data_IF_408135506020
#
_entry.id   IF_408135506020
#
_cell.length_a   1.000
_cell.length_b   1.000
_cell.length_c   1.000
_cell.angle_alpha   90.00
_cell.angle_beta   90.00
_cell.angle_gamma   90.00
#
_symmetry.space_group_name_H-M   'P 1'
#
loop_
_entity.id
_entity.type
_entity.pdbx_description
1 polymer ?
#
# COMPACT_ATOMS: atom_id res chain seq x y z
N UNK A 1 -13.99 24.79 21.51
CA UNK A 1 -13.98 26.40 21.93
C UNK A 1 -12.19 26.25 22.94
N UNK A 2 -12.18 25.37 23.57
CA UNK A 2 -10.47 25.33 24.14
C UNK A 2 -9.14 25.27 23.39
N UNK A 3 -9.60 24.49 22.01
CA UNK A 3 -8.82 23.94 21.43
C UNK A 3 -8.26 25.83 19.94
N UNK A 4 -9.54 26.26 19.84
CA UNK A 4 -9.25 27.74 19.33
C UNK A 4 -8.37 28.50 20.37
N UNK A 5 -8.59 28.55 21.02
CA UNK A 5 -7.55 29.41 21.94
C UNK A 5 -5.63 29.07 22.50
N UNK A 6 -5.48 27.48 21.60
CA UNK A 6 -4.21 27.13 21.78
C UNK A 6 -3.72 26.88 20.60
N UNK A 7 -4.23 26.30 19.56
CA UNK A 7 -4.02 26.53 18.02
C UNK A 7 -4.91 27.06 16.86
N UNK A 8 -5.60 28.40 17.02
CA UNK A 8 -5.91 29.36 16.29
C UNK A 8 -5.76 29.19 15.06
N UNK A 9 -4.57 28.85 14.66
CA UNK A 9 -4.35 29.17 13.27
C UNK A 9 -4.92 27.71 12.42
N UNK A 10 -4.19 26.59 13.64
CA UNK A 10 -4.62 25.33 12.74
C UNK A 10 -6.28 24.74 13.12
N UNK A 11 -7.06 25.33 13.72
CA UNK A 11 -8.35 25.54 13.99
C UNK A 11 -9.21 25.97 13.00
N UNK A 12 -8.59 27.47 12.15
CA UNK A 12 -9.09 27.86 11.54
C UNK A 12 -9.25 27.50 9.78
N UNK A 13 -8.43 26.43 9.92
CA UNK A 13 -8.61 25.68 8.68
C UNK A 13 -9.14 23.87 8.91
N UNK A 14 -9.87 23.84 10.09
CA UNK A 14 -10.15 22.20 10.30
C UNK A 14 -12.43 23.16 10.52
N UNK A 15 -12.60 23.76 9.42
CA UNK A 15 -13.91 23.70 9.07
C UNK A 15 -14.66 22.89 8.05
N UNK A 16 -15.67 22.42 8.43
CA UNK A 16 -16.44 21.12 7.70
C UNK A 16 -16.64 21.30 6.22
N UNK A 17 -15.92 20.24 5.65
CA UNK A 17 -15.91 20.87 4.01
C UNK A 17 -17.10 19.73 3.86
N UNK A 18 -18.51 20.14 3.59
CA UNK A 18 -20.04 19.47 3.54
C UNK A 18 -19.50 18.71 2.38
N UNK A 19 -18.62 18.53 1.55
CA UNK A 19 -18.66 17.79 0.15
C UNK A 19 -18.05 16.52 0.88
N UNK A 20 -16.76 16.84 1.54
CA UNK A 20 -16.39 15.33 2.00
C UNK A 20 -17.05 14.90 3.11
N UNK A 21 -17.77 15.43 4.32
CA UNK A 21 -19.00 14.78 5.06
C UNK A 21 -19.88 13.84 4.35
N UNK A 22 -20.24 14.21 3.16
CA UNK A 22 -21.27 13.40 2.25
C UNK A 22 -21.10 13.16 0.83
N UNK A 23 -19.81 12.69 0.84
CA UNK A 23 -19.07 11.63 0.05
C UNK A 23 -19.22 10.60 0.29
N UNK A 24 -18.92 10.55 1.90
CA UNK A 24 -19.09 8.84 1.90
C UNK A 24 -20.44 8.23 2.40
N UNK A 25 -21.46 8.91 2.64
CA UNK A 25 -22.66 8.64 2.54
C UNK A 25 -22.92 8.18 1.18
N UNK A 26 -22.73 8.91 0.06
CA UNK A 26 -23.06 8.99 -1.03
C UNK A 26 -22.53 7.53 -1.53
N UNK A 27 -21.15 7.14 -1.49
CA UNK A 27 -20.77 6.01 -1.50
C UNK A 27 -21.59 4.57 -1.09
N UNK A 28 -21.65 5.07 -0.08
CA UNK A 28 -22.56 3.84 0.49
C UNK A 28 -23.73 3.47 0.15
N UNK A 29 -24.37 4.58 -0.37
CA UNK A 29 -25.89 4.30 -1.10
C UNK A 29 -25.48 3.59 -1.77
N UNK A 30 -24.69 4.27 -3.27
CA UNK A 30 -24.26 3.88 -4.05
C UNK A 30 -23.80 2.19 -4.32
N UNK A 31 -22.83 2.16 -3.07
CA UNK A 31 -22.92 0.55 -2.78
C UNK A 31 -23.82 -0.48 -2.36
N UNK A 32 -24.73 -0.02 -2.07
CA UNK A 32 -26.27 -0.59 -1.17
C UNK A 32 -27.10 -0.88 -2.81
N UNK A 33 -27.33 0.29 -3.45
CA UNK A 33 -27.90 0.16 -4.62
C UNK A 33 -27.29 -1.20 -5.40
N UNK A 34 -25.96 -1.12 -5.56
CA UNK A 34 -25.59 -1.59 -6.63
C UNK A 34 -25.37 -3.15 -5.90
N UNK A 35 -25.85 -3.52 -4.91
CA UNK A 35 -25.76 -4.58 -4.16
C UNK A 35 -24.45 -4.95 -3.83
N UNK A 36 -23.53 -4.28 -3.83
CA UNK A 36 -22.00 -4.69 -3.21
C UNK A 36 -22.58 -4.78 -1.73
N UNK A 37 -22.20 -6.16 -0.91
CA UNK A 37 -23.01 -6.46 0.00
C UNK A 37 -22.11 -5.59 1.31
N UNK A 38 -23.06 -5.18 2.10
CA UNK A 38 -22.02 -4.87 3.30
C UNK A 38 -22.16 -5.64 4.11
N UNK A 39 -20.72 -5.95 4.75
CA UNK A 39 -20.01 -7.02 5.81
C UNK A 39 -21.24 -7.82 6.25
N UNK A 40 -21.93 -8.75 5.41
CA UNK A 40 -22.01 -9.85 6.50
C UNK A 40 -21.18 -10.99 6.57
N UNK A 41 -21.06 -11.30 8.03
CA UNK A 41 -20.64 -12.14 8.60
C UNK A 41 -20.18 -13.43 7.68
N UNK A 42 -19.40 -13.41 6.51
CA UNK A 42 -19.18 -14.72 5.65
C UNK A 42 -19.22 -15.72 6.44
N UNK A 43 -20.57 -16.73 6.55
CA UNK A 43 -19.82 -17.87 6.56
C UNK A 43 -18.72 -18.47 6.95
N UNK A 44 -17.62 -17.73 6.21
CA UNK A 44 -16.37 -18.11 5.79
C UNK A 44 -15.82 -17.12 6.53
N UNK A 45 -16.25 -15.76 7.29
CA UNK A 45 -15.17 -15.02 8.04
C UNK A 45 -13.96 -15.73 8.90
N UNK A 46 -12.85 -15.24 8.66
CA UNK A 46 -11.54 -15.66 8.90
C UNK A 46 -11.41 -15.40 10.62
N UNK A 47 -12.11 -15.95 11.54
CA UNK A 47 -11.89 -15.92 12.74
C UNK A 47 -10.88 -16.45 13.12
N UNK A 48 -9.91 -15.78 13.73
CA UNK A 48 -8.62 -16.27 14.50
C UNK A 48 -7.81 -15.72 13.42
N UNK A 49 -5.82 -16.47 13.68
CA UNK A 49 -4.98 -15.96 12.85
C UNK A 49 -4.73 -15.90 11.75
N UNK A 50 -4.86 -15.00 11.03
CA UNK A 50 -4.57 -15.20 9.46
C UNK A 50 -3.21 -14.18 8.74
N UNK A 51 -2.39 -15.14 7.77
CA UNK A 51 -1.24 -14.51 7.31
C UNK A 51 -2.24 -13.00 6.23
N UNK A 52 -0.73 -12.25 6.15
CA UNK A 52 -0.75 -10.99 5.24
C UNK A 52 -1.41 -11.52 4.13
N UNK A 53 -2.29 -10.92 3.01
CA UNK A 53 -2.06 -11.09 1.84
C UNK A 53 -1.79 -9.97 1.40
N UNK A 54 -1.28 -10.27 -0.19
CA UNK A 54 -0.94 -9.09 -0.96
C UNK A 54 -1.25 -9.82 -2.34
N UNK A 55 -1.72 -8.76 -3.21
CA UNK A 55 -2.32 -8.64 -4.54
C UNK A 55 -1.70 -7.70 -5.50
N UNK A 56 -1.06 -7.78 -6.37
CA UNK A 56 -0.99 -7.31 -7.34
C UNK A 56 -1.87 -6.81 -8.25
N UNK A 57 -2.65 -5.86 -8.38
CA UNK A 57 -4.23 -5.95 -8.94
C UNK A 57 -4.26 -4.65 -10.57
N UNK A 58 -3.27 -3.67 -10.55
CA UNK A 58 -2.60 -3.65 -11.91
C UNK A 58 -1.24 -2.92 -11.69
N UNK A 59 -0.67 -3.42 -12.91
CA UNK A 59 0.70 -2.02 -13.24
C UNK A 59 0.83 -2.29 -15.08
N UNK A 60 1.47 -0.84 -14.47
CA UNK A 60 1.75 -0.38 -16.50
C UNK A 60 1.86 -1.67 -16.76
N UNK A 61 1.61 -1.79 -18.16
CA UNK A 61 1.74 -3.12 -19.28
C UNK A 61 3.17 -2.45 -20.03
N UNK A 62 3.07 -0.97 -20.57
CA UNK A 62 3.78 -0.31 -21.20
C UNK A 62 4.74 0.68 -20.36
N UNK A 63 5.24 -0.10 -19.05
CA UNK A 63 5.91 0.61 -18.20
C UNK A 63 7.30 1.07 -19.12
N UNK A 64 7.75 0.39 -19.51
CA UNK A 64 8.95 0.41 -20.43
C UNK A 64 9.23 1.76 -21.29
N UNK A 65 8.10 1.57 -21.81
CA UNK A 65 7.86 2.73 -23.02
C UNK A 65 7.49 4.21 -22.62
N UNK A 66 6.67 3.91 -21.59
CA UNK A 66 6.71 5.32 -20.85
C UNK A 66 7.42 5.87 -20.40
N UNK A 67 8.48 5.09 -19.19
CA UNK A 67 9.83 5.36 -18.77
C UNK A 67 11.00 6.18 -19.77
N UNK A 68 10.73 5.32 -20.68
CA UNK A 68 11.99 5.68 -21.79
C UNK A 68 11.48 7.19 -22.01
N UNK A 69 10.54 6.71 -22.85
CA UNK A 69 9.87 8.16 -23.42
C UNK A 69 9.96 9.36 -22.32
N UNK A 70 9.47 9.55 -21.10
CA UNK A 70 9.69 10.16 -20.18
C UNK A 70 11.11 10.56 -20.01
N UNK A 71 12.37 9.69 -19.91
CA UNK A 71 13.65 9.96 -19.61
C UNK A 71 14.24 11.21 -21.17
N UNK A 72 14.00 10.87 -22.33
CA UNK A 72 14.51 11.37 -23.07
C UNK A 72 13.25 12.55 -23.68
N UNK A 73 12.20 12.59 -23.02
CA UNK A 73 11.29 14.14 -23.56
C UNK A 73 12.14 15.42 -23.03
N UNK A 74 12.55 14.96 -21.61
CA UNK A 74 12.88 16.14 -20.95
C UNK A 74 14.40 16.94 -21.42
N UNK A 75 14.78 15.94 -22.38
CA UNK A 75 16.20 16.80 -23.21
C UNK A 75 15.76 16.79 -24.37
N UNK A 76 14.60 16.82 -24.60
CA UNK A 76 14.48 16.83 -26.27
C UNK A 76 13.45 18.39 -26.15
N UNK A 77 13.33 18.73 -27.66
CA UNK A 77 12.36 19.63 -28.18
C UNK A 77 11.56 19.17 -29.16
N UNK A 78 11.19 17.81 -28.92
CA UNK A 78 9.72 17.35 -29.57
C UNK A 78 8.73 17.55 -28.46
N UNK A 79 7.44 17.29 -29.14
CA UNK A 79 6.04 17.05 -28.56
C UNK A 79 6.65 15.13 -27.52
N UNK A 80 5.65 15.20 -27.14
CA UNK A 80 5.54 13.65 -26.38
C UNK A 80 5.24 13.27 -26.94
N UNK A 81 4.30 13.23 -28.48
CA UNK A 81 3.94 11.96 -29.27
C UNK A 81 5.25 11.68 -29.83
N UNK A 82 5.68 12.94 -30.41
CA UNK A 82 6.98 12.38 -31.07
C UNK A 82 7.94 11.65 -30.29
N UNK A 83 7.87 11.94 -29.37
CA UNK A 83 8.70 11.33 -28.69
C UNK A 83 8.23 9.65 -28.45
N UNK A 84 7.21 9.81 -27.80
CA UNK A 84 6.28 8.40 -27.80
C UNK A 84 6.58 7.42 -29.25
N UNK A 85 6.26 7.78 -30.74
CA UNK A 85 6.36 6.95 -31.80
C UNK A 85 8.16 6.82 -31.78
N UNK A 86 8.66 7.94 -31.49
CA UNK A 86 10.59 7.26 -31.64
C UNK A 86 10.56 6.34 -30.61
N UNK A 87 10.27 6.30 -29.30
CA UNK A 87 10.64 5.44 -28.57
C UNK A 87 9.82 3.78 -28.82
N UNK A 88 8.38 3.80 -29.42
CA UNK A 88 7.85 2.75 -29.65
C UNK A 88 8.85 2.01 -30.90
N UNK A 89 9.39 2.61 -31.78
CA UNK A 89 10.55 2.62 -32.73
C UNK A 89 12.02 1.62 -32.29
N UNK A 90 12.11 2.25 -31.41
CA UNK A 90 13.40 1.64 -30.69
C UNK A 90 12.98 0.11 -29.93
N UNK A 91 14.01 -0.63 -30.32
CA UNK A 91 13.58 -2.05 -29.79
C UNK A 91 13.69 -2.58 -28.30
N UNK A 92 13.28 -2.97 -27.85
CA UNK A 92 13.28 -3.51 -26.62
C UNK A 92 14.73 -3.54 -25.49
N UNK A 93 15.74 -3.82 -26.19
CA UNK A 93 17.31 -3.58 -26.00
C UNK A 93 17.67 -2.05 -26.15
N UNK A 94 17.71 -1.26 -26.67
CA UNK A 94 17.76 0.32 -26.50
C UNK A 94 17.24 1.04 -25.40
N UNK A 95 15.61 0.38 -25.17
CA UNK A 95 14.42 1.00 -24.29
C UNK A 95 15.02 0.46 -22.47
N UNK A 96 15.61 -0.72 -22.92
CA UNK A 96 16.16 -1.44 -21.37
C UNK A 96 17.38 -0.51 -21.33
N UNK A 97 18.48 -0.21 -21.97
CA UNK A 97 19.69 0.52 -21.71
C UNK A 97 19.64 1.85 -21.59
N UNK A 98 18.33 2.90 -21.76
CA UNK A 98 18.02 3.86 -21.98
C UNK A 98 18.08 4.16 -20.09
N UNK A 99 16.77 3.44 -19.69
CA UNK A 99 16.65 2.64 -18.07
C UNK A 99 18.00 2.50 -17.17
N UNK A 100 18.27 1.11 -17.65
CA UNK A 100 19.75 0.94 -17.14
C UNK A 100 20.44 1.95 -16.48
N UNK A 101 20.58 2.46 -17.73
CA UNK A 101 21.85 3.91 -17.89
C UNK A 101 21.27 4.72 -16.84
N UNK A 102 20.13 4.87 -17.08
CA UNK A 102 19.39 6.62 -16.00
C UNK A 102 19.20 6.00 -14.29
N UNK A 103 19.89 4.65 -14.23
CA UNK A 103 19.81 4.38 -13.13
C UNK A 103 21.48 3.55 -12.28
N UNK A 104 22.34 3.12 -13.39
CA UNK A 104 23.34 2.91 -12.97
C UNK A 104 24.35 3.04 -12.00
N UNK A 105 24.32 4.95 -11.72
CA UNK A 105 24.83 5.62 -10.27
C UNK A 105 24.10 5.91 -9.35
N UNK A 106 22.77 5.10 -8.92
CA UNK A 106 22.38 5.30 -8.16
C UNK A 106 22.90 4.23 -6.77
N UNK A 107 23.60 5.26 -5.41
CA UNK A 107 23.61 4.89 -3.99
C UNK A 107 22.47 4.24 -3.53
N UNK A 108 22.79 3.43 -2.42
CA UNK A 108 22.35 3.07 -1.33
C UNK A 108 21.05 4.05 -0.81
N UNK A 109 21.20 5.28 -0.89
CA UNK A 109 20.51 6.48 -0.27
C UNK A 109 19.85 7.29 -0.89
N UNK A 110 19.62 7.02 -2.34
CA UNK A 110 19.62 7.85 -3.85
C UNK A 110 18.12 7.17 -4.09
N UNK A 111 17.79 7.99 -4.75
CA UNK A 111 16.24 8.07 -5.21
C UNK A 111 16.53 8.26 -6.85
N UNK A 112 15.51 7.37 -8.00
CA UNK A 112 15.20 7.48 -9.24
C UNK A 112 15.29 9.16 -9.77
N UNK A 113 15.08 9.57 -10.16
CA UNK A 113 14.95 10.94 -11.26
C UNK A 113 12.94 10.67 -11.18
N UNK A 114 12.42 11.53 -11.60
CA UNK A 114 11.12 12.19 -10.78
C UNK A 114 10.43 11.63 -12.51
N UNK A 115 10.97 11.46 -13.63
CA UNK A 115 10.76 10.71 -14.63
C UNK A 115 10.29 9.18 -14.00
N UNK A 116 10.83 8.55 -13.30
CA UNK A 116 10.50 7.24 -12.90
C UNK A 116 8.57 7.38 -12.02
N UNK A 117 8.32 8.80 -11.67
CA UNK A 117 6.64 8.68 -11.33
C UNK A 117 5.67 8.63 -12.44
N UNK A 118 6.29 8.35 -13.97
CA UNK A 118 5.10 8.13 -14.52
C UNK A 118 4.67 6.54 -14.53
N UNK A 119 5.23 5.46 -14.37
CA UNK A 119 4.69 4.22 -13.79
C UNK A 119 4.30 3.71 -12.95
N UNK A 120 3.18 3.19 -12.38
CA UNK A 120 2.24 2.99 -11.47
C UNK A 120 1.90 1.45 -11.30
N UNK A 121 1.98 1.03 -9.97
CA UNK A 121 1.52 0.22 -9.56
C UNK A 121 -0.28 0.00 -8.77
N UNK A 122 -0.78 -1.07 -8.72
CA UNK A 122 -2.14 -0.72 -7.64
C UNK A 122 -1.87 -2.08 -6.87
N UNK A 123 -1.81 -1.79 -6.03
CA UNK A 123 -2.13 -3.19 -5.37
C UNK A 123 -3.25 -3.27 -4.21
N UNK A 124 -3.51 -4.76 -3.73
CA UNK A 124 -4.29 -4.89 -2.40
C UNK A 124 -3.54 -5.37 -1.09
N UNK A 125 -3.90 -5.09 -0.22
CA UNK A 125 -2.91 -5.32 0.72
C UNK A 125 -3.97 -5.70 2.16
N UNK A 126 -4.36 -6.79 2.54
CA UNK A 126 -4.88 -7.04 3.69
C UNK A 126 -3.71 -7.32 4.99
N UNK A 127 -3.76 -6.62 6.01
CA UNK A 127 -2.67 -6.47 6.84
C UNK A 127 -2.98 -6.22 7.94
N UNK A 128 -2.05 -6.74 9.45
CA UNK A 128 -2.57 -6.04 9.93
C UNK A 128 -3.29 -3.84 10.47
N UNK A 129 -3.69 -3.74 11.34
CA UNK A 129 -3.77 -2.16 11.65
C UNK A 129 -2.43 -1.77 12.05
N UNK A 130 -1.95 -1.84 13.43
CA UNK A 130 -0.61 -1.41 13.22
C UNK A 130 0.44 -1.08 12.05
N UNK A 131 0.58 -2.55 11.60
CA UNK A 131 1.33 -2.32 9.77
C UNK A 131 0.65 -1.21 9.26
N UNK A 132 -1.02 -1.24 8.54
CA UNK A 132 -1.45 -0.17 8.18
C UNK A 132 -0.80 1.07 8.53
N UNK A 133 -0.99 1.96 10.19
CA UNK A 133 -0.62 2.79 10.62
C UNK A 133 1.04 3.24 10.19
N UNK A 134 2.14 2.27 9.97
CA UNK A 134 3.06 2.59 9.67
C UNK A 134 3.24 2.64 8.12
N UNK A 135 2.37 2.17 7.30
CA UNK A 135 2.09 1.86 5.77
C UNK A 135 1.84 3.35 5.72
N UNK A 136 0.89 4.12 5.90
CA UNK A 136 0.09 5.27 5.54
C UNK A 136 0.84 6.31 5.54
N UNK A 137 2.06 5.97 6.20
CA UNK A 137 3.43 7.39 6.37
C UNK A 137 3.94 7.65 5.05
N UNK A 138 3.98 6.77 3.95
CA UNK A 138 4.01 6.75 2.78
C UNK A 138 3.44 7.88 2.05
N UNK A 139 3.52 9.41 2.07
CA UNK A 139 2.74 10.59 1.83
C UNK A 139 2.32 10.71 0.51
N UNK A 140 3.06 9.82 -0.32
CA UNK A 140 3.35 10.08 -2.38
C UNK A 140 2.44 8.70 -2.53
N UNK A 141 2.00 8.16 -1.93
CA UNK A 141 0.89 7.03 -2.10
C UNK A 141 -0.64 7.51 -2.18
N UNK A 142 -1.07 6.80 -3.16
CA UNK A 142 -2.72 6.77 -2.66
C UNK A 142 -3.31 5.42 -2.07
N UNK A 143 -4.62 5.82 -0.72
CA UNK A 143 -4.90 5.10 -0.36
C UNK A 143 -6.11 4.48 -0.27
N UNK A 144 -6.99 3.85 -0.84
CA UNK A 144 -8.07 3.10 -0.43
C UNK A 144 -8.66 2.45 0.75
N UNK A 145 -8.56 2.59 2.04
CA UNK A 145 -8.96 1.59 3.34
C UNK A 145 -10.60 1.75 2.93
N UNK A 146 -10.58 0.08 3.10
CA UNK A 146 -11.97 -0.57 3.76
C UNK A 146 -12.20 0.70 5.39
N UNK A 147 -13.32 0.32 5.57
CA UNK A 147 -13.74 -0.07 7.00
C UNK A 147 -12.86 -0.55 8.12
N UNK A 148 -12.81 -0.09 9.52
CA UNK A 148 -12.12 -1.35 10.09
C UNK A 148 -13.08 -2.20 10.28
N UNK A 149 -12.81 -3.52 10.48
CA UNK A 149 -13.75 -4.74 10.85
C UNK A 149 -12.91 -5.83 11.41
N UNK A 150 -13.27 -6.19 12.14
CA UNK A 150 -13.03 -7.77 12.60
C UNK A 150 -13.11 -9.04 11.81
N UNK A 151 -14.03 -8.75 10.51
CA UNK A 151 -13.72 -9.92 9.53
C UNK A 151 -12.65 -10.42 8.95
N UNK A 152 -11.44 -9.66 9.04
CA UNK A 152 -10.07 -10.49 8.37
C UNK A 152 -9.22 -11.12 9.35
N UNK A 153 -9.64 -11.48 9.96
CA UNK A 153 -8.82 -12.12 11.06
C UNK A 153 -7.40 -11.66 11.51
N UNK A 154 -7.03 -11.60 12.61
CA UNK A 154 -5.62 -11.10 13.15
C UNK A 154 -4.58 -11.78 13.20
N UNK A 155 -3.14 -10.97 13.68
CA UNK A 155 -2.24 -11.43 13.12
C UNK A 155 -1.53 -11.55 14.92
N UNK A 156 -0.83 -12.32 15.23
CA UNK A 156 -0.53 -12.92 16.38
C UNK A 156 1.55 -12.73 15.98
N UNK A 157 1.93 -11.61 16.90
CA UNK A 157 3.34 -11.15 17.22
C UNK A 157 3.85 -12.57 17.01
N UNK A 158 5.10 -12.75 16.63
CA UNK A 158 5.88 -13.79 16.46
C UNK A 158 6.58 -13.87 17.82
N UNK A 159 6.87 -12.84 18.93
CA UNK A 159 7.27 -13.07 19.95
C UNK A 159 6.37 -13.26 20.80
N UNK A 160 4.91 -13.74 20.75
CA UNK A 160 4.13 -14.25 21.40
C UNK A 160 3.76 -15.84 21.13
N UNK A 161 4.18 -15.96 19.74
CA UNK A 161 4.09 -17.30 19.37
C UNK A 161 5.62 -18.11 19.99
N UNK A 162 6.47 -17.27 20.22
CA UNK A 162 8.32 -18.13 20.69
C UNK A 162 7.85 -17.96 22.54
N UNK A 163 7.04 -17.02 22.20
CA UNK A 163 6.78 -17.68 23.80
C UNK A 163 5.72 -18.54 24.66
N UNK A 164 5.03 -18.97 23.57
CA UNK A 164 3.77 -19.54 24.04
C UNK A 164 2.60 -19.22 24.43
N UNK A 165 2.59 -18.38 24.02
CA UNK A 165 1.36 -17.22 24.90
C UNK A 165 0.30 -17.36 23.56
N UNK A 166 -0.09 -17.82 22.99
CA UNK A 166 -0.78 -17.67 21.53
C UNK A 166 -2.35 -17.74 22.02
N UNK A 167 -2.47 -18.63 23.30
CA UNK A 167 -3.80 -18.89 23.86
C UNK A 167 -4.33 -17.81 24.55
N UNK A 168 -3.18 -17.07 25.33
CA UNK A 168 -3.65 -15.90 26.37
C UNK A 168 -4.26 -14.81 24.99
N UNK A 169 -3.43 -14.46 24.06
CA UNK A 169 -3.40 -13.62 22.85
C UNK A 169 -4.98 -14.14 22.50
N UNK A 170 -5.36 -14.69 22.29
CA UNK A 170 -6.63 -15.26 21.64
C UNK A 170 -7.77 -15.15 22.25
N UNK A 171 -7.34 -15.43 23.81
CA UNK A 171 -8.50 -15.14 24.95
C UNK A 171 -8.66 -13.72 25.09
N UNK A 172 -7.69 -12.77 24.88
CA UNK A 172 -8.03 -11.71 24.86
C UNK A 172 -8.42 -10.99 23.50
N UNK A 173 -8.59 -11.21 22.69
CA UNK A 173 -8.77 -10.53 20.82
C UNK A 173 -10.13 -11.19 21.02
N UNK A 174 -10.57 -12.99 21.25
CA UNK A 174 -12.30 -12.99 20.98
C UNK A 174 -13.27 -12.08 21.60
N UNK A 175 -13.00 -12.01 22.64
CA UNK A 175 -13.94 -11.06 23.27
C UNK A 175 -14.34 -9.36 22.71
N UNK A 176 -13.15 -8.90 21.86
CA UNK A 176 -13.22 -7.71 21.41
C UNK A 176 -14.47 -8.20 20.50
N UNK A 177 -13.89 -9.11 19.33
CA UNK A 177 -14.84 -9.33 17.94
C UNK A 177 -15.88 -10.01 18.39
N UNK A 178 -16.09 -10.53 19.62
CA UNK A 178 -17.58 -10.36 20.00
C UNK A 178 -18.68 -9.50 20.26
N UNK A 179 -17.94 -8.91 20.69
CA UNK A 179 -18.43 -7.12 21.20
C UNK A 179 -18.87 -6.50 20.04
N UNK A 180 -17.44 -6.35 19.23
CA UNK A 180 -17.75 -5.43 17.70
C UNK A 180 -19.22 -6.12 16.93
N UNK A 181 -19.57 -7.47 16.73
CA UNK A 181 -20.44 -7.97 15.96
C UNK A 181 -21.93 -7.43 16.66
N UNK A 182 -22.21 -7.60 18.22
CA UNK A 182 -23.58 -6.91 19.00
C UNK A 182 -23.28 -5.50 18.61
N UNK A 183 -22.10 -4.81 18.76
CA UNK A 183 -22.11 -2.85 18.52
C UNK A 183 -22.32 -2.84 16.88
N UNK A 184 -22.12 -3.53 16.28
CA UNK A 184 -21.73 -3.13 14.37
C UNK A 184 -24.00 -3.34 14.37
N UNK A 185 -24.77 -4.22 15.18
CA UNK A 185 -25.87 -4.58 14.66
C UNK A 185 -26.79 -3.20 14.92
N UNK A 186 -26.12 -2.31 15.97
CA UNK A 186 -26.56 -0.69 16.44
C UNK A 186 -26.12 0.04 15.59
N UNK A 187 -24.73 0.08 15.68
CA UNK A 187 -24.08 1.06 14.80
C UNK A 187 -22.53 0.66 14.41
N UNK A 188 -22.29 0.81 13.02
CA UNK A 188 -21.10 0.12 12.50
C UNK A 188 -20.24 0.99 12.91
N UNK A 189 -20.26 2.28 12.61
CA UNK A 189 -19.42 3.39 13.26
C UNK A 189 -18.75 3.13 14.45
N UNK A 190 -19.80 2.91 15.66
CA UNK A 190 -19.10 2.95 16.80
C UNK A 190 -18.28 1.34 17.14
N UNK A 191 -18.46 0.33 16.13
CA UNK A 191 -18.20 -0.71 16.12
C UNK A 191 -16.49 -1.08 16.05
N UNK A 192 -16.24 0.07 14.61
CA UNK A 192 -15.02 0.22 14.44
C UNK A 192 -13.99 0.71 15.87
N UNK A 193 -14.12 0.84 16.86
CA UNK A 193 -13.38 1.54 17.99
C UNK A 193 -13.22 0.48 18.76
N UNK A 194 -13.75 -1.13 18.74
CA UNK A 194 -13.70 -2.37 19.21
C UNK A 194 -12.17 -2.81 18.49
N UNK A 195 -12.12 -3.07 16.86
CA UNK A 195 -10.91 -3.45 16.14
C UNK A 195 -9.45 -2.94 16.89
N UNK A 196 -8.65 -3.81 16.93
CA UNK A 196 -7.60 -4.15 18.05
C UNK A 196 -6.39 -3.46 16.95
N UNK A 197 -5.65 -3.15 17.24
CA UNK A 197 -4.13 -3.29 16.30
C UNK A 197 -3.53 -4.35 16.04
N UNK A 198 -4.50 -5.51 16.14
CA UNK A 198 -3.49 -6.65 15.69
C UNK A 198 -4.73 -7.48 14.61
N UNK A 199 -5.86 -6.72 14.27
CA UNK A 199 -6.94 -7.17 13.38
C UNK A 199 -6.89 -6.54 12.03
N UNK A 200 -6.45 -7.47 10.86
CA UNK A 200 -6.23 -7.06 9.54
C UNK A 200 -7.31 -5.80 8.84
N UNK A 201 -6.86 -5.30 8.44
CA UNK A 201 -7.46 -4.32 7.79
C UNK A 201 -6.90 -4.50 5.93
N UNK A 202 -8.10 -4.47 5.26
CA UNK A 202 -8.02 -4.52 3.58
C UNK A 202 -7.62 -3.25 3.10
N UNK A 203 -6.62 -2.66 2.39
CA UNK A 203 -6.68 -1.52 1.38
C UNK A 203 -6.19 -1.47 -0.06
N UNK A 204 -6.47 -1.26 -1.49
CA UNK A 204 -6.31 -0.69 -2.22
C UNK A 204 -5.38 0.24 -1.93
N UNK A 205 -4.02 0.44 -2.43
CA UNK A 205 -3.08 1.19 -2.77
C UNK A 205 -2.61 1.75 -4.11
N UNK A 206 -2.39 2.43 -4.64
CA UNK A 206 -1.71 2.84 -5.77
C UNK A 206 -0.13 3.92 -5.56
N UNK A 207 1.03 3.49 -5.96
CA UNK A 207 2.38 4.04 -5.73
C UNK A 207 2.59 4.21 -7.04
N UNK A 208 3.68 4.79 -7.57
CA UNK A 208 5.05 4.99 -8.97
C UNK A 208 5.83 4.11 -8.45
N UNK A 209 6.94 3.85 -9.59
CA UNK A 209 8.02 3.23 -9.60
C UNK A 209 9.01 3.70 -8.84
N UNK A 210 8.87 5.42 -8.84
CA UNK A 210 9.90 6.27 -7.86
C UNK A 210 9.53 6.28 -6.71
N UNK A 211 8.55 5.78 -5.67
CA UNK A 211 7.89 5.88 -4.72
C UNK A 211 8.35 4.23 -4.54
N UNK A 212 7.89 3.30 -5.10
CA UNK A 212 8.47 1.80 -4.75
C UNK A 212 9.77 1.76 -4.23
N UNK A 213 10.37 2.27 -5.10
CA UNK A 213 11.77 2.28 -4.53
C UNK A 213 12.39 2.75 -3.00
N UNK A 214 11.46 3.91 -2.56
CA UNK A 214 11.75 4.25 -1.37
C UNK A 214 10.96 3.45 -0.49
N UNK A 215 9.54 3.17 -0.72
CA UNK A 215 8.87 1.85 -0.19
C UNK A 215 9.66 1.04 0.31
N UNK A 216 10.46 -0.15 -0.50
CA UNK A 216 10.81 -1.31 -0.92
C UNK A 216 12.26 -1.22 0.11
N UNK A 217 13.04 -0.08 -0.35
CA UNK A 217 14.44 -0.02 1.06
C UNK A 217 13.86 -0.12 2.42
N UNK A 218 12.79 1.26 2.47
CA UNK A 218 12.46 1.15 4.14
C UNK A 218 11.72 0.32 4.62
N UNK A 219 10.78 -0.53 4.15
CA UNK A 219 9.93 -1.82 4.61
C UNK A 219 10.07 -3.25 4.11
N UNK A 220 11.28 -3.38 3.32
CA UNK A 220 11.80 -4.83 3.57
C UNK A 220 13.19 -4.96 4.29
N UNK A 221 14.17 -3.82 5.27
CA UNK A 221 15.65 -3.98 5.36
C UNK A 221 14.60 -5.05 7.12
N UNK A 222 15.39 -5.23 7.92
CA UNK A 222 15.50 -5.83 8.80
C UNK A 222 15.17 -5.04 10.12
N UNK A 223 15.39 -3.69 10.01
CA UNK A 223 14.80 -2.80 10.98
C UNK A 223 13.36 -2.18 10.98
N UNK A 224 12.99 -2.34 10.04
CA UNK A 224 11.42 -2.34 9.81
C UNK A 224 10.77 -3.50 10.76
N UNK A 225 9.90 -3.08 10.72
CA UNK A 225 8.44 -3.58 12.14
C UNK A 225 7.86 -5.01 10.85
N UNK A 226 8.10 -6.20 12.03
CA UNK A 226 7.84 -7.19 11.07
C UNK A 226 6.56 -7.78 10.43
N UNK A 227 5.52 -7.19 11.30
CA UNK A 227 3.99 -6.62 10.69
C UNK A 227 4.04 -6.31 9.23
N UNK A 228 4.87 -4.77 9.09
CA UNK A 228 4.98 -4.69 7.62
C UNK A 228 5.84 -5.53 6.57
N UNK A 229 6.57 -5.95 7.20
CA UNK A 229 8.08 -5.93 6.24
C UNK A 229 7.37 -7.61 5.19
N UNK A 230 7.13 -8.29 5.98
CA UNK A 230 6.72 -9.88 5.34
C UNK A 230 5.88 -8.99 4.26
N UNK A 231 4.01 -8.09 3.96
CA UNK A 231 3.84 -7.66 3.49
C UNK A 231 4.57 -7.28 2.48
N UNK A 232 5.50 -5.97 2.10
CA UNK A 232 6.17 -5.51 1.71
C UNK A 232 7.21 -6.33 1.06
N UNK A 233 8.04 -7.30 1.58
CA UNK A 233 8.68 -8.19 0.74
C UNK A 233 7.79 -8.85 -0.21
N UNK A 234 6.50 -9.59 -0.61
CA UNK A 234 5.46 -10.62 -0.87
C UNK A 234 5.38 -8.96 -2.40
N UNK A 235 5.13 -7.91 -1.84
CA UNK A 235 4.85 -6.52 -2.89
C UNK A 235 5.95 -6.66 -3.94
N UNK A 236 6.99 -6.44 -3.38
CA UNK A 236 8.45 -6.10 -3.92
C UNK A 236 8.48 -7.44 -4.77
N UNK A 237 8.64 -9.11 -4.56
CA UNK A 237 8.71 -10.11 -5.19
C UNK A 237 7.87 -9.97 -6.64
N UNK A 238 6.53 -9.86 -6.15
CA UNK A 238 4.96 -9.28 -7.25
C UNK A 238 5.92 -8.53 -8.38
N UNK A 239 6.39 -6.95 -7.62
CA UNK A 239 6.70 -5.63 -8.54
C UNK A 239 7.70 -6.72 -9.55
N UNK A 240 8.50 -6.93 -9.09
CA UNK A 240 9.69 -7.40 -9.77
C UNK A 240 9.68 -8.79 -10.72
N UNK A 241 9.04 -9.30 -10.16
CA UNK A 241 8.08 -10.57 -10.90
C UNK A 241 7.60 -10.17 -12.39
N UNK A 242 6.60 -9.01 -12.16
CA UNK A 242 6.04 -8.42 -13.32
C UNK A 242 6.96 -7.36 -14.24
N UNK A 243 7.92 -7.04 -13.96
CA UNK A 243 9.12 -5.92 -14.37
C UNK A 243 10.41 -6.07 -13.82
N UNK A 244 11.05 -6.93 -13.45
CA UNK A 244 12.53 -7.28 -13.17
C UNK A 244 13.28 -6.03 -13.54
N UNK A 245 13.56 -5.42 -15.28
CA UNK A 245 14.34 -4.33 -15.46
C UNK A 245 14.07 -3.10 -14.76
N UNK A 246 12.97 -2.99 -13.98
CA UNK A 246 13.39 -2.30 -13.56
C UNK A 246 13.71 -1.34 -11.77
N UNK A 247 14.06 -2.85 -11.81
CA UNK A 247 14.60 -2.92 -10.54
C UNK A 247 16.33 -3.13 -10.50
N UNK A 248 16.92 -3.81 -11.26
CA UNK A 248 18.28 -3.85 -11.13
C UNK A 248 19.19 -3.30 -10.66
N UNK A 249 18.83 -2.16 -10.45
CA UNK A 249 19.67 -1.15 -9.92
C UNK A 249 19.25 -0.55 -8.23
N UNK A 250 18.42 -1.32 -8.04
CA UNK A 250 17.13 -1.08 -6.44
C UNK A 250 18.73 -1.55 -5.45
N UNK A 251 19.12 -0.21 -4.84
CA UNK A 251 19.79 -0.98 -3.63
C UNK A 251 19.08 -0.95 -2.33
N UNK A 252 19.01 -2.67 -2.21
CA UNK A 252 18.84 -3.02 -0.93
C UNK A 252 19.98 -3.16 -0.17
N UNK A 253 19.51 -3.18 1.27
CA UNK A 253 20.58 -3.70 2.39
C UNK A 253 21.14 -4.56 2.88
N UNK A 254 19.34 -5.57 2.64
CA UNK A 254 19.73 -7.00 2.10
C UNK A 254 18.83 -7.45 1.13
N UNK A 255 19.20 -8.06 0.64
CA UNK A 255 18.87 -8.94 -0.38
C UNK A 255 17.73 -10.01 -0.29
N UNK A 256 16.91 -10.36 -0.96
CA UNK A 256 15.99 -11.87 -0.78
C UNK A 256 16.44 -12.48 -1.45
N UNK A 257 16.66 -14.10 -1.11
CA UNK A 257 17.22 -14.85 -1.90
C UNK A 257 16.56 -15.50 -3.39
N UNK A 258 14.96 -15.13 -3.07
CA UNK A 258 14.18 -14.49 -4.62
C UNK A 258 15.01 -13.95 -5.46
N UNK A 259 15.79 -13.01 -5.16
CA UNK A 259 16.15 -11.64 -5.73
C UNK A 259 16.92 -12.08 -7.55
N UNK A 260 16.19 -11.51 -8.88
CA UNK A 260 17.04 -12.05 -9.88
C UNK A 260 18.14 -11.08 -10.38
N UNK A 261 18.51 -10.03 -9.54
CA UNK A 261 19.77 -9.59 -9.99
C UNK A 261 21.10 -9.53 -9.10
N UNK A 262 21.91 -9.81 -10.07
CA UNK A 262 23.46 -10.16 -9.03
C UNK A 262 23.55 -8.72 -8.28
#
# INVERSE_FOLDING_TARGET
EQGRLITPTLIKYADRVDYFAGASTIQLDQARRYRFPDEEPAADAVSGASAPEVKLVHWDRKGEEKLAAALLYRHSNLSYDDVWERVIDLGPGSRQAIIDESTAGLGAHDAPTREFEVVDYTFEFTLDYGAYREFKRHRMMSYLPQPLTVAHGYKIPPVVVQAGLESEFEQTVRPAEDVYWKVREVSPLAAQYLVTHAHNRRVVTKFNLRESYHLFKMRTSEEAHFSIREPMLEAMRLAVGVQPQFFRNLKLRNYPDWWPHP
#
